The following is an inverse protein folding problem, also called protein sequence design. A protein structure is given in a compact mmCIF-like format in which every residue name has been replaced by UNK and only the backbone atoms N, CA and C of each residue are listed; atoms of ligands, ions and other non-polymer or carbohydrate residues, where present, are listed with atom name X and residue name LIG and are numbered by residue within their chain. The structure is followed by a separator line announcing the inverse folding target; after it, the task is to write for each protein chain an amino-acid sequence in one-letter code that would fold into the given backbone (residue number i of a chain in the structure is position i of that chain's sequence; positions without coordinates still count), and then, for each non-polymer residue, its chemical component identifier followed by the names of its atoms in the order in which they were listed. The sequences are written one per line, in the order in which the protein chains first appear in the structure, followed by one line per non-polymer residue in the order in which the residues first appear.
data_IF_641165254852
#
_entry.id   IF_641165254852
#
_cell.length_a   1.000
_cell.length_b   1.000
_cell.length_c   1.000
_cell.angle_alpha   90.00
_cell.angle_beta   90.00
_cell.angle_gamma   90.00
#
_symmetry.space_group_name_H-M   'P 1'
#
loop_
_entity.id
_entity.type
_entity.pdbx_description
1 polymer ?
#
# COMPACT_ATOMS: atom_id res chain seq x y z
N UNK A 1 -4.62 34.07 9.48
CA UNK A 1 -3.52 33.59 9.05
C UNK A 1 -3.53 32.15 8.38
N UNK A 2 -3.38 31.73 6.55
CA UNK A 2 -3.33 31.21 5.79
C UNK A 2 -2.12 29.88 6.30
N UNK A 3 -2.29 28.68 7.21
CA UNK A 3 -1.43 27.85 6.96
C UNK A 3 -1.16 27.24 5.49
N UNK A 4 -0.23 27.48 4.65
CA UNK A 4 0.26 27.09 3.60
C UNK A 4 0.44 25.29 3.93
N UNK A 5 0.32 24.81 3.13
CA UNK A 5 0.41 23.30 3.22
C UNK A 5 1.33 23.62 2.03
N UNK A 6 2.72 23.52 2.73
CA UNK A 6 3.81 23.49 1.71
C UNK A 6 3.63 22.04 0.81
N UNK A 7 3.88 22.39 -0.35
CA UNK A 7 4.13 21.11 -1.68
C UNK A 7 5.09 20.24 -0.87
N UNK A 8 4.39 19.58 -0.39
CA UNK A 8 5.52 18.00 0.05
C UNK A 8 5.88 17.40 -1.10
N UNK A 9 7.53 18.00 -1.20
CA UNK A 9 8.12 17.89 -2.17
C UNK A 9 7.78 16.08 -2.76
N UNK A 10 7.60 16.13 -3.86
CA UNK A 10 7.34 14.26 -4.54
C UNK A 10 9.01 14.04 -4.78
N UNK A 11 8.66 12.64 -3.77
CA UNK A 11 9.97 11.91 -3.87
C UNK A 11 9.95 11.35 -5.43
N UNK A 12 11.61 11.46 -6.01
CA UNK A 12 11.60 10.62 -7.58
C UNK A 12 12.84 9.77 -7.34
N UNK A 13 12.32 8.65 -7.60
CA UNK A 13 13.06 7.19 -7.75
C UNK A 13 13.25 6.73 -8.94
N UNK A 14 14.32 6.32 -9.46
CA UNK A 14 14.52 5.43 -10.33
C UNK A 14 14.08 4.05 -10.13
N UNK A 15 13.02 3.71 -11.05
CA UNK A 15 12.27 2.36 -11.12
C UNK A 15 13.20 1.27 -11.00
N UNK A 16 14.15 0.79 -11.14
CA UNK A 16 14.99 -0.13 -11.00
C UNK A 16 15.94 -0.40 -10.01
N UNK A 17 16.21 0.58 -9.45
CA UNK A 17 17.40 0.66 -8.38
C UNK A 17 17.00 1.58 -7.11
N UNK A 18 15.21 2.36 -7.36
CA UNK A 18 15.01 2.80 -6.04
C UNK A 18 16.03 4.29 -5.24
N UNK A 19 16.94 4.71 -6.38
CA UNK A 19 17.77 5.76 -5.64
C UNK A 19 17.02 6.82 -6.22
N UNK A 20 16.69 7.98 -5.50
CA UNK A 20 16.68 9.15 -5.69
C UNK A 20 17.10 9.84 -6.62
N UNK A 21 16.84 10.54 -7.87
CA UNK A 21 16.88 10.84 -9.47
C UNK A 21 16.01 12.51 -9.61
N UNK A 22 16.72 12.56 -10.70
CA UNK A 22 15.83 13.59 -10.83
C UNK A 22 14.48 13.15 -11.91
N UNK A 23 13.45 14.23 -12.09
CA UNK A 23 12.22 13.37 -13.18
C UNK A 23 12.68 13.67 -14.30
N UNK A 24 13.93 14.42 -14.56
CA UNK A 24 14.41 13.76 -16.48
C UNK A 24 14.77 12.66 -16.74
N UNK A 25 14.87 12.04 -15.65
CA UNK A 25 15.41 10.65 -15.80
C UNK A 25 14.77 9.72 -16.28
N UNK A 26 15.19 8.92 -16.92
CA UNK A 26 14.57 8.06 -17.85
C UNK A 26 13.97 6.44 -16.39
N UNK A 27 12.80 6.31 -16.56
CA UNK A 27 12.10 4.94 -15.77
C UNK A 27 12.09 5.57 -14.51
N UNK A 28 11.16 6.87 -14.29
CA UNK A 28 11.50 6.92 -12.89
C UNK A 28 10.17 7.04 -12.35
N UNK A 29 9.51 7.03 -11.15
CA UNK A 29 8.69 7.17 -10.45
C UNK A 29 8.29 8.01 -9.29
N UNK A 30 7.22 8.77 -9.03
CA UNK A 30 6.78 9.54 -8.58
C UNK A 30 6.23 9.09 -6.78
N UNK A 31 6.65 9.51 -5.63
CA UNK A 31 5.72 9.02 -4.93
C UNK A 31 5.34 10.48 -3.91
N UNK A 32 4.51 10.53 -3.17
CA UNK A 32 3.85 11.64 -2.43
C UNK A 32 3.90 11.45 -1.24
N UNK A 33 4.43 10.46 -0.45
CA UNK A 33 5.00 10.14 0.44
C UNK A 33 6.58 9.77 0.54
N UNK A 34 7.47 10.03 1.52
CA UNK A 34 8.50 9.56 1.67
C UNK A 34 8.35 8.17 2.68
N UNK A 35 7.25 7.48 3.15
CA UNK A 35 6.88 6.52 3.67
C UNK A 35 6.61 5.55 2.45
N UNK A 36 5.85 5.76 1.36
CA UNK A 36 5.51 5.11 -0.13
C UNK A 36 7.55 4.96 -0.59
N UNK A 37 7.90 5.97 -0.71
CA UNK A 37 9.41 5.52 -1.31
C UNK A 37 10.04 4.82 -0.58
N UNK A 38 10.04 4.87 1.08
CA UNK A 38 11.06 4.09 1.43
C UNK A 38 10.54 2.34 1.48
N UNK A 39 9.06 2.53 1.39
CA UNK A 39 8.69 0.83 1.07
C UNK A 39 8.75 0.32 0.05
N UNK A 40 9.07 1.06 -0.54
CA UNK A 40 9.56 1.07 -2.51
C UNK A 40 10.45 0.31 -2.35
N UNK A 41 11.53 0.95 -1.97
CA UNK A 41 13.26 0.35 -1.92
C UNK A 41 13.26 -0.97 -0.82
N UNK A 42 12.30 -0.99 -0.33
CA UNK A 42 12.19 -2.44 0.54
C UNK A 42 11.67 -3.42 -0.38
N UNK A 43 10.72 -3.08 -1.15
CA UNK A 43 10.23 -3.88 -1.94
C UNK A 43 11.18 -4.58 -3.11
N UNK A 44 12.22 -3.73 -3.28
CA UNK A 44 13.24 -3.70 -4.43
C UNK A 44 14.33 -4.88 -3.71
N UNK A 45 14.37 -5.18 -2.35
CA UNK A 45 15.57 -5.36 -2.06
C UNK A 45 15.07 -7.29 -1.92
N UNK A 46 13.49 -7.15 -2.36
CA UNK A 46 12.86 -8.80 -2.24
C UNK A 46 12.57 -8.99 -3.78
N UNK A 47 12.06 -8.03 -4.51
CA UNK A 47 11.15 -8.36 -5.82
C UNK A 47 11.66 -7.20 -6.83
N UNK A 48 11.63 -7.66 -7.96
CA UNK A 48 12.19 -7.39 -9.24
C UNK A 48 11.49 -6.35 -9.46
N UNK A 49 11.74 -5.17 -10.05
CA UNK A 49 10.77 -4.07 -10.39
C UNK A 49 9.63 -4.23 -10.90
N UNK A 50 9.49 -5.25 -11.95
CA UNK A 50 8.81 -6.08 -12.86
C UNK A 50 7.93 -6.95 -12.24
N UNK A 51 7.82 -7.24 -11.18
CA UNK A 51 6.90 -7.71 -10.33
C UNK A 51 6.17 -6.67 -9.37
N UNK A 52 6.49 -5.53 -9.48
CA UNK A 52 6.16 -4.05 -8.46
C UNK A 52 5.21 -3.01 -9.48
N UNK A 53 3.81 -3.70 -9.34
CA UNK A 53 3.00 -2.47 -9.83
C UNK A 53 2.90 -1.86 -8.66
N UNK A 54 2.63 0.26 -8.70
CA UNK A 54 2.96 1.03 -8.08
C UNK A 54 1.25 1.35 -8.56
N UNK A 55 0.61 1.89 -7.51
CA UNK A 55 -0.84 2.64 -7.60
C UNK A 55 -1.84 2.13 -8.65
N UNK A 56 -1.98 0.51 -8.00
CA UNK A 56 -2.85 -0.25 -9.14
C UNK A 56 -4.74 0.27 -8.60
N UNK A 57 -5.20 0.58 -9.45
CA UNK A 57 -6.57 0.65 -9.14
C UNK A 57 -7.10 -0.30 -8.74
N UNK A 58 -7.98 -0.45 -7.56
CA UNK A 58 -8.87 -1.52 -7.36
C UNK A 58 -10.42 -1.18 -7.13
N UNK A 59 -11.14 -1.90 -7.41
CA UNK A 59 -12.54 -1.41 -7.94
C UNK A 59 -13.33 -2.04 -6.56
N UNK A 60 -13.51 -0.60 -5.91
CA UNK A 60 -14.75 -0.44 -4.97
C UNK A 60 -16.17 -0.59 -4.84
N UNK A 61 -17.05 0.16 -6.03
CA UNK A 61 -18.28 -0.30 -6.26
C UNK A 61 -18.20 0.13 -7.97
N UNK A 62 -18.96 -1.15 -8.23
CA UNK A 62 -18.91 -0.87 -9.86
C UNK A 62 -20.17 0.50 -10.02
N UNK A 63 -19.62 0.69 -11.32
CA UNK A 63 -20.40 1.90 -12.27
C UNK A 63 -22.17 1.31 -11.99
N UNK A 64 -23.12 2.36 -11.75
CA UNK A 64 -24.20 2.19 -11.75
C UNK A 64 -24.93 3.17 -12.81
N UNK A 65 -26.39 3.36 -12.87
CA UNK A 65 -27.04 4.04 -13.53
C UNK A 65 -26.85 5.23 -12.43
N UNK A 66 -27.00 5.59 -11.39
CA UNK A 66 -27.19 6.52 -10.05
C UNK A 66 -25.74 6.84 -9.31
N UNK A 67 -24.68 5.72 -9.82
CA UNK A 67 -23.35 5.76 -9.36
C UNK A 67 -22.55 5.88 -9.89
N UNK A 68 -21.56 6.72 -9.60
CA UNK A 68 -20.18 6.61 -10.59
C UNK A 68 -19.11 5.39 -9.83
N UNK A 69 -18.78 4.55 -10.87
CA UNK A 69 -17.50 3.59 -10.39
C UNK A 69 -16.22 4.58 -8.98
N UNK A 70 -16.40 3.49 -8.35
CA UNK A 70 -15.36 4.06 -7.22
C UNK A 70 -13.85 3.09 -7.15
N UNK A 71 -13.09 3.31 -6.99
CA UNK A 71 -11.69 2.61 -7.04
C UNK A 71 -10.97 3.01 -5.76
N UNK A 72 -10.19 1.73 -5.39
CA UNK A 72 -9.07 2.14 -4.70
C UNK A 72 -7.66 2.20 -4.97
N UNK A 73 -7.04 3.12 -5.27
CA UNK A 73 -5.57 2.94 -5.81
C UNK A 73 -4.55 2.27 -4.46
N UNK A 74 -4.53 1.03 -4.93
CA UNK A 74 -3.45 0.57 -3.91
C UNK A 74 -2.19 0.74 -4.18
N UNK A 75 -1.29 0.87 -3.33
CA UNK A 75 -0.16 1.76 -3.34
C UNK A 75 0.77 1.51 -3.90
N UNK A 76 0.57 -0.86 -3.22
CA UNK A 76 1.94 -1.66 -4.44
C UNK A 76 1.02 -2.83 -4.33
N UNK A 77 1.49 -3.25 -5.45
CA UNK A 77 1.19 -5.15 -6.21
C UNK A 77 1.78 -5.65 -6.11
N UNK A 78 2.47 -6.53 -5.77
CA UNK A 78 3.72 -7.43 -6.12
C UNK A 78 3.15 -9.12 -6.59
N UNK A 79 3.50 -9.36 -7.43
CA UNK A 79 3.45 -10.25 -8.02
C UNK A 79 4.41 -11.46 -7.80
N UNK A 80 3.52 -12.80 -6.33
CA UNK A 80 4.32 -13.74 -6.59
C UNK A 80 4.48 -14.98 -7.25
N UNK A 81 4.77 -15.70 -7.86
CA UNK A 81 4.89 -16.56 -8.63
C UNK A 81 3.94 -16.43 -10.10
N UNK A 82 3.01 -17.59 -10.36
CA UNK A 82 2.61 -17.51 -11.87
C UNK A 82 1.25 -16.69 -12.03
N UNK A 83 0.35 -17.02 -10.55
CA UNK A 83 -0.90 -15.84 -10.36
C UNK A 83 -1.52 -15.44 -8.81
N UNK A 84 -0.32 -15.57 -8.01
CA UNK A 84 -0.94 -14.99 -6.77
C UNK A 84 -0.69 -13.74 -6.88
N UNK A 85 -1.28 -12.92 -6.21
CA UNK A 85 -1.13 -11.10 -5.99
C UNK A 85 -0.55 -10.51 -4.41
N UNK A 86 0.12 -10.01 -4.32
CA UNK A 86 0.23 -9.56 -2.72
C UNK A 86 0.23 -7.67 -3.13
N UNK A 87 -1.61 -7.60 -2.46
CA UNK A 87 -1.72 -6.11 -2.09
C UNK A 87 -1.26 -5.39 -1.36
N UNK A 88 -0.45 -4.24 -1.53
CA UNK A 88 0.12 -3.90 0.07
C UNK A 88 -0.44 -2.01 -0.51
N UNK A 89 -1.06 -1.90 0.79
CA UNK A 89 -1.44 -0.24 1.34
C UNK A 89 -0.69 0.28 2.41
N UNK A 90 -0.19 1.36 2.43
CA UNK A 90 0.30 2.62 3.52
C UNK A 90 -0.68 3.55 3.75
N UNK A 91 -0.91 3.38 5.41
CA UNK A 91 -1.37 4.24 6.22
C UNK A 91 -0.87 4.80 6.76
N UNK A 92 -0.99 6.42 6.63
CA UNK A 92 -0.30 6.88 8.00
C UNK A 92 -1.40 7.26 8.93
N UNK A 93 -2.49 7.21 8.79
CA UNK A 93 -3.88 7.76 9.82
C UNK A 93 -5.02 6.58 9.56
N UNK A 94 -5.46 5.73 10.39
CA UNK A 94 -6.70 4.69 10.19
C UNK A 94 -7.50 5.93 10.70
N UNK A 95 -8.73 5.91 9.54
CA UNK A 95 -9.94 6.93 9.67
C UNK A 95 -11.13 5.73 9.49
N UNK A 96 -12.08 6.68 9.70
CA UNK A 96 -13.37 5.93 9.50
C UNK A 96 -13.76 5.72 8.10
N UNK A 97 -13.70 6.65 7.24
CA UNK A 97 -13.58 6.72 6.00
C UNK A 97 -12.98 5.44 5.23
N UNK A 98 -11.80 5.36 5.66
CA UNK A 98 -10.90 4.20 5.76
C UNK A 98 -11.64 2.88 5.92
N UNK A 99 -11.83 2.30 6.83
CA UNK A 99 -12.40 1.12 7.07
C UNK A 99 -14.13 1.23 6.49
N UNK A 100 -14.45 1.53 6.00
CA UNK A 100 -15.96 1.94 5.28
C UNK A 100 -14.98 1.59 3.70
N UNK A 101 -14.34 1.79 3.27
CA UNK A 101 -13.68 1.40 2.02
C UNK A 101 -13.17 0.33 2.34
N UNK A 102 -12.50 -0.31 3.24
CA UNK A 102 -12.22 -1.31 3.50
C UNK A 102 -13.40 -2.37 3.57
N UNK A 103 -14.23 -2.14 3.98
CA UNK A 103 -15.69 -3.54 4.28
C UNK A 103 -16.06 -3.44 2.85
N UNK A 104 -16.46 -2.31 1.65
CA UNK A 104 -16.55 -2.38 0.36
C UNK A 104 -15.62 -2.83 -0.14
N UNK A 105 -14.68 -2.80 0.00
CA UNK A 105 -13.39 -4.02 -1.00
C UNK A 105 -13.54 -5.86 -0.39
N UNK A 106 -13.58 -5.81 0.65
CA UNK A 106 -14.56 -7.36 0.68
C UNK A 106 -15.62 -7.80 0.50
N UNK A 107 -16.23 -6.87 0.65
CA UNK A 107 -17.87 -7.21 -0.26
C UNK A 107 -17.66 -7.22 -1.97
N UNK A 108 -16.59 -6.42 -2.68
CA UNK A 108 -17.18 -6.73 -3.93
C UNK A 108 -15.55 -6.68 -4.37
N UNK A 109 -14.62 -7.42 -4.04
CA UNK A 109 -13.17 -7.56 -4.43
C UNK A 109 -13.07 -8.60 -3.12
N UNK A 110 -13.45 -9.60 -2.63
CA UNK A 110 -12.70 -10.09 -2.01
C UNK A 110 -11.69 -11.58 -2.25
N UNK A 111 -10.75 -11.29 -2.71
CA UNK A 111 -9.89 -11.79 -3.26
C UNK A 111 -8.93 -11.24 -3.05
N UNK A 112 -9.35 -9.63 -3.70
CA UNK A 112 -8.20 -8.27 -3.22
C UNK A 112 -7.72 -8.41 -1.50
N UNK A 113 -9.20 -7.91 -1.03
CA UNK A 113 -9.22 -7.90 0.24
C UNK A 113 -8.46 -9.40 1.44
N UNK A 114 -8.76 -10.61 0.84
CA UNK A 114 -8.02 -11.51 1.37
C UNK A 114 -6.64 -11.53 1.40
N UNK A 115 -5.92 -11.09 0.43
CA UNK A 115 -4.92 -10.80 -0.04
C UNK A 115 -3.60 -9.33 0.19
N UNK A 116 -4.79 -8.36 1.06
CA UNK A 116 -4.40 -7.17 1.62
C UNK A 116 -3.58 -6.93 2.55
N UNK A 117 -2.30 -6.81 2.34
CA UNK A 117 -1.44 -5.97 3.51
C UNK A 117 -1.44 -4.45 3.94
N UNK A 118 -1.78 -4.03 5.18
CA UNK A 118 -1.86 -2.47 5.29
C UNK A 118 -0.27 -2.58 6.48
N UNK A 119 0.27 -1.60 5.72
CA UNK A 119 1.35 -1.43 6.64
C UNK A 119 0.83 0.40 7.41
N UNK A 120 0.58 -0.25 8.09
CA UNK A 120 0.92 1.23 9.42
C UNK A 120 1.92 1.95 9.86
N UNK A 121 2.29 3.08 9.61
CA UNK A 121 2.79 4.08 10.60
C UNK A 121 2.28 4.85 12.07
N UNK A 122 2.66 4.39 13.27
CA UNK A 122 2.35 4.81 13.91
C UNK A 122 2.87 6.20 14.87
N UNK A 123 2.02 7.14 14.65
CA UNK A 123 2.96 8.38 14.77
C UNK A 123 3.32 8.91 16.59
N UNK A 124 2.73 7.93 17.25
CA UNK A 124 2.70 8.17 18.54
C UNK A 124 4.26 7.36 19.16
N UNK A 125 4.79 6.53 19.16
CA UNK A 125 5.52 5.73 19.20
C UNK A 125 6.92 5.47 18.51
N UNK A 126 8.22 6.38 18.63
CA UNK A 126 9.66 5.98 18.15
C UNK A 126 9.80 4.24 18.54
N UNK A 127 9.25 3.40 18.84
CA UNK A 127 9.49 2.37 18.49
C UNK A 127 7.92 1.39 18.77
N UNK A 128 8.21 0.16 17.31
CA UNK A 128 6.86 -0.27 16.75
C UNK A 128 6.04 -1.12 18.41
N UNK A 129 5.12 -0.84 18.43
CA UNK A 129 4.07 -1.71 19.10
C UNK A 129 2.90 -2.57 19.11
N UNK A 130 3.36 -3.50 18.42
CA UNK A 130 1.92 -4.44 18.09
C UNK A 130 0.56 -4.10 19.31
N UNK A 131 -0.66 -3.32 18.77
CA UNK A 131 -1.34 -3.51 20.07
C UNK A 131 -2.71 -4.00 19.08
N UNK A 132 -3.06 -5.49 19.79
CA UNK A 132 -4.55 -5.90 19.12
C UNK A 132 -5.45 -4.96 19.47
N UNK A 133 -6.29 -4.32 17.80
CA UNK A 133 -7.18 -3.87 17.49
C UNK A 133 -7.88 -4.28 16.39
N UNK A 134 -8.92 -5.14 16.81
CA UNK A 134 -10.48 -4.87 17.43
C UNK A 134 -11.02 -6.01 16.69
N UNK A 135 -12.19 -6.53 17.68
CA UNK A 135 -13.21 -7.34 17.30
C UNK A 135 -13.97 -7.19 15.51
N UNK A 136 -13.98 -8.09 15.13
CA UNK A 136 -14.80 -8.83 13.94
C UNK A 136 -13.97 -9.42 13.11
N UNK A 137 -14.75 -9.90 11.91
CA UNK A 137 -13.98 -11.57 11.54
C UNK A 137 -13.66 -11.21 10.42
N UNK A 138 -13.60 -10.03 10.11
CA UNK A 138 -12.66 -9.39 8.67
C UNK A 138 -11.47 -8.82 9.31
N UNK A 139 -10.87 -8.60 10.06
CA UNK A 139 -10.07 -7.74 11.36
C UNK A 139 -8.44 -8.60 10.82
N UNK A 140 -8.60 -10.22 11.28
CA UNK A 140 -8.12 -11.14 11.70
C UNK A 140 -6.57 -10.97 10.58
N UNK A 141 -6.68 -10.52 9.47
CA UNK A 141 -5.91 -10.45 8.63
C UNK A 141 -4.44 -9.29 8.56
N UNK A 142 -5.42 -8.29 9.32
CA UNK A 142 -4.18 -7.20 9.44
C UNK A 142 -2.86 -7.46 10.48
N UNK A 143 -2.03 -7.91 9.62
CA UNK A 143 -0.37 -8.10 10.29
C UNK A 143 0.45 -7.11 9.83
N UNK A 144 1.03 -6.62 10.93
CA UNK A 144 1.87 -5.69 11.19
C UNK A 144 3.30 -5.93 10.11
N UNK A 145 3.63 -5.61 9.62
CA UNK A 145 5.51 -4.93 9.04
C UNK A 145 6.27 -4.95 9.91
N UNK A 146 6.34 -5.84 11.02
CA UNK A 146 7.69 -6.23 12.08
C UNK A 146 8.53 -7.05 10.74
N UNK A 147 9.21 -6.96 9.98
CA UNK A 147 10.19 -7.90 9.30
C UNK A 147 9.52 -8.32 8.35
N UNK A 148 10.31 -7.69 6.82
CA UNK A 148 10.54 -8.16 5.82
C UNK A 148 10.94 -9.47 6.09
N UNK A 149 11.44 -10.08 7.09
CA UNK A 149 10.93 -11.86 6.91
C UNK A 149 10.37 -12.23 7.43
N UNK A 150 9.02 -11.97 7.31
CA UNK A 150 7.51 -12.22 7.11
C UNK A 150 6.95 -12.69 5.73
N UNK A 151 7.43 -11.45 4.74
CA UNK A 151 7.12 -11.34 3.38
C UNK A 151 8.42 -12.54 2.93
N UNK A 152 9.36 -12.48 3.51
CA UNK A 152 10.01 -14.07 2.93
C UNK A 152 9.70 -14.95 2.70
N UNK A 153 8.99 -15.19 4.49
CA UNK A 153 8.41 -16.53 4.73
C UNK A 153 6.91 -16.59 3.94
N UNK A 154 6.97 -16.00 3.63
CA UNK A 154 5.12 -15.49 2.58
C UNK A 154 5.57 -16.39 1.10
N UNK A 155 6.32 -16.05 0.89
CA UNK A 155 7.24 -16.52 -0.40
C UNK A 155 7.53 -17.61 -0.55
N UNK A 156 7.86 -18.41 0.29
CA UNK A 156 8.13 -20.15 0.57
C UNK A 156 7.05 -20.51 0.31
N UNK A 157 5.69 -20.55 0.29
CA UNK A 157 4.16 -20.84 0.14
C UNK A 157 3.44 -20.76 -0.85
#
# INVERSE_FOLDING_TARGET
MSRYYGASKRLVLTKFTGKVCKEEDSDVIKFDSQLEATFYQKLLTLFSAEQIKIHEAVLLIPKTEFHAERSLNIDFVVSVGFKKKLYIEIKGVWSHEWESKLMLLADNNPEVFTHLWIGVCNPKKTKPRCKKVFNSEVAERIFYARSIGVLANAVHF
#
